data_IF_051425056908
#
_entry.id   IF_051425056908
#
_cell.length_a   1.000
_cell.length_b   1.000
_cell.length_c   1.000
_cell.angle_alpha   90.00
_cell.angle_beta   90.00
_cell.angle_gamma   90.00
#
_symmetry.space_group_name_H-M   'P 1'
#
loop_
_entity.id
_entity.type
_entity.pdbx_description
1 polymer ?
#
# COMPACT_ATOMS: atom_id res chain seq x y z
N UNK A 1 -3.68 -6.35 -5.79
CA UNK A 1 -1.74 -6.18 -5.97
C UNK A 1 -1.46 -6.36 -4.70
N UNK A 2 -0.60 -6.51 -4.16
CA UNK A 2 0.78 -6.58 -3.47
C UNK A 2 1.38 -5.79 -3.47
N UNK A 3 1.73 -4.22 -3.02
CA UNK A 3 3.11 -3.76 -3.23
C UNK A 3 3.89 -3.80 -1.89
N UNK A 4 5.11 -3.46 -2.31
CA UNK A 4 6.22 -3.31 -0.82
C UNK A 4 7.67 -3.47 -1.78
N UNK A 5 8.37 -3.63 -0.53
CA UNK A 5 9.96 -3.93 -0.82
C UNK A 5 10.11 -5.37 0.05
N UNK A 6 11.74 -5.88 -0.52
CA UNK A 6 11.96 -7.16 0.17
C UNK A 6 11.38 -7.46 1.55
N UNK A 7 11.71 -6.25 2.86
CA UNK A 7 10.90 -6.60 3.81
C UNK A 7 9.58 -6.99 4.28
N UNK A 8 8.66 -6.81 3.12
CA UNK A 8 7.30 -7.15 3.01
C UNK A 8 6.86 -8.75 2.59
N UNK A 9 8.55 -9.77 2.16
CA UNK A 9 7.94 -10.67 1.63
C UNK A 9 7.10 -11.07 2.16
N UNK A 10 8.11 -11.46 3.69
CA UNK A 10 6.68 -12.62 4.74
C UNK A 10 5.69 -12.63 4.67
N UNK A 11 4.75 -11.46 4.82
CA UNK A 11 3.57 -10.88 4.96
C UNK A 11 2.98 -11.20 3.64
N UNK A 12 3.56 -10.73 2.42
CA UNK A 12 2.77 -11.00 1.00
C UNK A 12 3.47 -12.32 0.91
N UNK A 13 4.15 -13.20 1.35
CA UNK A 13 3.86 -14.38 1.17
C UNK A 13 2.24 -15.50 2.11
N UNK A 14 2.34 -14.86 3.03
CA UNK A 14 1.33 -15.21 3.41
C UNK A 14 0.03 -15.16 3.09
N UNK A 15 -0.34 -13.48 2.37
CA UNK A 15 -1.28 -13.13 1.71
C UNK A 15 -1.60 -14.03 0.38
N UNK A 16 -0.27 -14.34 -0.20
CA UNK A 16 -0.70 -15.03 -1.56
C UNK A 16 -0.73 -16.18 -1.08
N UNK A 17 -0.85 -16.76 -0.17
CA UNK A 17 -1.30 -17.96 0.15
C UNK A 17 -2.89 -18.45 0.43
N UNK A 18 -3.12 -17.34 1.03
CA UNK A 18 -5.06 -17.04 1.02
C UNK A 18 -5.60 -16.88 0.18
N UNK A 19 -4.39 -16.01 -1.10
CA UNK A 19 -5.73 -15.32 -2.02
C UNK A 19 -4.67 -15.95 -3.08
N UNK A 20 -4.32 -16.94 -4.15
CA UNK A 20 -3.21 -17.61 -4.99
C UNK A 20 -3.73 -16.39 -6.07
N UNK A 21 -4.83 -15.76 -6.28
CA UNK A 21 -4.95 -15.00 -7.19
C UNK A 21 -4.61 -13.44 -7.94
N UNK A 22 -4.12 -13.31 -6.00
CA UNK A 22 -3.28 -11.84 -5.95
C UNK A 22 -2.51 -11.45 -6.80
N UNK A 23 -2.54 -10.41 -7.57
CA UNK A 23 -1.29 -9.89 -8.22
C UNK A 23 0.44 -9.72 -7.36
N UNK A 24 1.08 -10.33 -7.25
CA UNK A 24 2.79 -9.79 -6.57
C UNK A 24 3.46 -9.52 -7.24
N UNK A 25 3.59 -8.29 -6.95
CA UNK A 25 4.07 -7.10 -7.17
C UNK A 25 5.22 -6.26 -6.22
N UNK A 26 5.94 -6.95 -5.11
CA UNK A 26 6.88 -6.53 -4.05
C UNK A 26 7.58 -6.82 -4.77
N UNK A 27 8.62 -5.58 -3.77
CA UNK A 27 10.20 -5.61 -4.98
C UNK A 27 10.26 -5.37 -6.46
N UNK A 28 9.33 -5.26 -7.43
CA UNK A 28 9.08 -5.51 -8.41
C UNK A 28 8.40 -3.81 -9.13
N UNK A 29 8.70 -2.97 -8.68
CA UNK A 29 8.00 -1.50 -8.83
C UNK A 29 9.05 -0.29 -8.44
N UNK A 30 9.47 0.06 -9.56
CA UNK A 30 9.75 1.77 -9.63
C UNK A 30 9.00 2.41 -8.55
N UNK A 31 9.49 3.22 -7.82
CA UNK A 31 8.66 5.02 -7.58
C UNK A 31 7.44 5.10 -8.52
N UNK A 32 8.15 5.28 -9.99
CA UNK A 32 7.25 5.77 -10.61
C UNK A 32 5.66 5.01 -10.97
N UNK A 33 6.45 3.67 -11.20
CA UNK A 33 5.46 2.03 -11.51
C UNK A 33 4.46 2.82 -10.67
N UNK A 34 5.27 2.12 -9.42
CA UNK A 34 4.07 2.35 -8.01
C UNK A 34 3.20 3.08 -8.12
N UNK A 35 3.42 4.92 -8.62
CA UNK A 35 2.43 6.05 -8.97
C UNK A 35 1.43 5.62 -9.54
N UNK A 36 2.11 5.05 -10.38
CA UNK A 36 1.15 4.50 -12.02
C UNK A 36 -0.07 3.79 -11.27
N UNK A 37 0.85 2.39 -10.87
CA UNK A 37 -0.13 1.13 -10.35
C UNK A 37 -1.30 2.00 -9.35
N UNK A 38 -1.01 2.66 -8.25
CA UNK A 38 -1.90 3.60 -7.67
C UNK A 38 -2.74 4.18 -7.74
N UNK A 39 -2.41 5.17 -8.89
CA UNK A 39 -3.36 5.68 -9.41
C UNK A 39 -4.77 5.85 -10.56
N UNK A 40 -4.54 4.36 -10.90
CA UNK A 40 -5.83 3.16 -11.23
C UNK A 40 -6.38 2.48 -10.07
N UNK A 41 -6.12 2.58 -8.78
CA UNK A 41 -6.52 1.83 -7.94
C UNK A 41 -7.96 2.40 -7.60
N UNK A 42 -8.77 1.48 -7.99
CA UNK A 42 -10.54 1.90 -6.98
C UNK A 42 -10.02 1.46 -5.31
N UNK A 43 -9.13 0.95 -4.72
CA UNK A 43 -9.24 1.29 -3.68
C UNK A 43 -7.58 0.83 -3.19
N UNK A 44 -6.92 1.77 -2.07
CA UNK A 44 -5.91 1.49 -1.16
C UNK A 44 -5.69 1.18 -0.15
N UNK A 45 -5.72 0.36 0.38
CA UNK A 45 -5.33 -0.32 1.90
C UNK A 45 -3.91 -0.64 2.29
N UNK A 46 -3.48 0.20 3.25
CA UNK A 46 -2.13 -0.39 4.12
C UNK A 46 -2.36 0.42 5.03
N UNK A 47 -1.05 0.23 5.78
CA UNK A 47 -0.87 1.22 6.83
C UNK A 47 0.04 2.35 6.99
N UNK A 48 0.42 2.39 8.00
CA UNK A 48 1.46 3.90 7.79
C UNK A 48 3.01 4.07 7.18
N UNK A 49 2.73 4.01 5.85
CA UNK A 49 4.07 4.04 4.78
C UNK A 49 3.39 4.92 3.84
N UNK A 50 4.82 5.35 3.10
CA UNK A 50 5.12 6.22 1.89
C UNK A 50 4.39 5.17 0.65
N UNK A 51 3.73 3.97 0.45
CA UNK A 51 2.61 4.07 -0.18
C UNK A 51 1.11 4.52 -0.24
N UNK A 52 1.29 4.41 0.97
CA UNK A 52 -0.60 4.71 1.73
C UNK A 52 -0.57 6.17 1.55
N UNK A 53 0.70 7.03 2.00
CA UNK A 53 0.66 8.49 1.46
C UNK A 53 0.66 8.84 0.27
N UNK A 54 1.15 7.94 -0.92
CA UNK A 54 1.39 8.30 -2.12
C UNK A 54 -0.06 7.91 -2.78
N UNK A 55 -0.52 6.76 -2.51
CA UNK A 55 -2.14 6.93 -3.26
C UNK A 55 -2.41 8.02 -2.56
N UNK A 56 -2.91 8.38 -1.50
CA UNK A 56 -4.02 9.40 -0.75
C UNK A 56 -3.83 10.25 -2.29
N UNK A 57 -2.60 10.92 -1.86
CA UNK A 57 -2.01 12.11 -2.95
C UNK A 57 -2.19 12.12 -4.43
N UNK A 58 -2.40 11.20 -4.82
CA UNK A 58 -2.61 10.84 -6.21
C UNK A 58 -4.33 10.55 -6.78
N UNK A 59 -5.19 10.98 -5.33
CA UNK A 59 -6.47 11.15 -5.65
C UNK A 59 -7.08 9.11 -5.79
N UNK A 60 -6.50 8.45 -5.18
CA UNK A 60 -6.95 7.07 -5.10
C UNK A 60 -7.63 7.20 -3.63
N UNK A 61 -8.83 5.99 -3.43
CA UNK A 61 -9.81 6.22 -2.44
C UNK A 61 -8.57 5.26 -1.49
N UNK A 62 -8.33 6.12 0.01
CA UNK A 62 -7.25 5.09 0.41
C UNK A 62 -7.70 5.14 1.70
N UNK A 63 -7.63 3.92 2.30
CA UNK A 63 -7.57 3.25 3.80
C UNK A 63 -6.41 3.09 4.48
N UNK A 64 -6.18 3.75 5.37
CA UNK A 64 -5.12 3.50 6.43
C UNK A 64 -5.57 2.93 7.96
N UNK A 65 -4.78 1.71 7.76
CA UNK A 65 -5.11 1.25 9.43
C UNK A 65 -3.73 1.73 10.12
N UNK A 66 -4.06 2.40 11.32
CA UNK A 66 -3.13 3.14 12.41
C UNK A 66 -3.54 2.38 14.08
N UNK A 67 -2.68 1.64 14.00
CA UNK A 67 -2.55 1.05 15.58
C UNK A 67 -2.44 2.32 16.71
N UNK A 68 -2.52 1.81 18.07
CA UNK A 68 -1.91 3.10 19.04
C UNK A 68 -0.76 3.71 18.79
N UNK A 69 -0.48 3.45 18.59
CA UNK A 69 1.38 4.29 18.48
C UNK A 69 1.46 4.73 17.06
N UNK A 70 0.47 5.00 16.43
CA UNK A 70 0.09 6.25 15.43
C UNK A 70 -0.64 7.04 15.77
N UNK A 71 -0.09 8.68 15.65
CA UNK A 71 -1.34 9.84 16.25
C UNK A 71 -2.23 10.19 14.69
N UNK A 72 -3.84 9.32 14.54
CA UNK A 72 -4.03 10.23 13.35
C UNK A 72 -4.19 11.55 12.93
N UNK A 73 -3.87 12.49 13.88
CA UNK A 73 -3.78 14.04 14.02
C UNK A 73 -2.63 14.70 12.95
N UNK A 74 -1.69 13.53 12.91
CA UNK A 74 -0.15 13.46 12.73
C UNK A 74 0.22 12.72 10.90
N UNK A 75 -0.49 11.84 11.39
CA UNK A 75 -0.14 11.08 10.13
C UNK A 75 -1.44 10.36 9.32
N UNK A 76 -2.31 10.81 9.51
CA UNK A 76 -3.82 10.80 8.57
C UNK A 76 -3.15 11.21 7.44
N UNK A 77 -3.42 10.22 6.05
CA UNK A 77 -2.75 10.62 4.42
C UNK A 77 -3.79 11.70 4.33
N UNK A 78 -3.63 12.73 3.56
CA UNK A 78 -4.05 13.87 3.02
C UNK A 78 -4.64 13.84 1.58
N UNK A 79 -5.59 13.92 0.78
CA UNK A 79 -5.96 13.91 -0.74
C UNK A 79 -7.53 13.08 -1.04
#
# INVERSE_FOLDING_TARGET
TLVGTDVDRAAGDAIMAAFPDAHDRIGKTSLMELAGELSRASLVIGNDTGPVFLAARLGAPTLMLMSRHTDPAMSAPTG
#
